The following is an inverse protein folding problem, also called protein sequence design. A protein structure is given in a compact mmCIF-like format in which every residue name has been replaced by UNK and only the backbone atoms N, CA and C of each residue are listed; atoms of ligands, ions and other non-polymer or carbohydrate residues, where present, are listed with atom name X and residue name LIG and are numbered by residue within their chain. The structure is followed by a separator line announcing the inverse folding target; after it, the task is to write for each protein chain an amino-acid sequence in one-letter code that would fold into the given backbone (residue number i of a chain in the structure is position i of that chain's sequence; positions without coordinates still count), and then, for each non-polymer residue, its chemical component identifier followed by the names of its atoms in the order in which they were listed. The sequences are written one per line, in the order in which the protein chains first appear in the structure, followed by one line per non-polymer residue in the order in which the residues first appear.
data_IF_059523338295
#
_entry.id   IF_059523338295
#
_cell.length_a   1.000
_cell.length_b   1.000
_cell.length_c   1.000
_cell.angle_alpha   90.00
_cell.angle_beta   90.00
_cell.angle_gamma   90.00
#
_symmetry.space_group_name_H-M   'P 1'
#
loop_
_entity.id
_entity.type
_entity.pdbx_description
1 polymer ?
#
# COMPACT_ATOMS: atom_id res chain seq x y z
N UNK A 1 9.38 -18.15 -5.80
CA UNK A 1 9.50 -18.32 -7.39
C UNK A 1 10.48 -19.31 -7.50
N UNK A 2 10.71 -20.23 -8.41
CA UNK A 2 11.53 -21.04 -8.92
C UNK A 2 12.67 -20.02 -9.65
N UNK A 3 13.98 -20.66 -9.62
CA UNK A 3 14.90 -20.06 -10.43
C UNK A 3 16.10 -19.67 -9.55
N UNK A 4 17.16 -19.53 -10.08
CA UNK A 4 18.06 -18.06 -9.63
C UNK A 4 17.78 -16.86 -8.98
N UNK A 5 18.83 -16.29 -8.59
CA UNK A 5 18.09 -14.46 -8.56
C UNK A 5 19.16 -14.08 -9.00
N UNK A 6 18.66 -13.98 -10.27
CA UNK A 6 19.90 -13.10 -11.42
C UNK A 6 20.13 -11.68 -11.15
N UNK A 7 21.22 -10.94 -11.27
CA UNK A 7 21.47 -9.55 -11.21
C UNK A 7 19.97 -9.30 -12.15
N UNK A 8 19.73 -7.55 -12.08
CA UNK A 8 18.61 -7.27 -12.46
C UNK A 8 17.24 -7.59 -12.28
N UNK A 9 16.96 -7.72 -11.30
CA UNK A 9 16.07 -8.06 -10.01
C UNK A 9 16.14 -6.72 -9.30
N UNK A 10 14.97 -6.01 -9.07
CA UNK A 10 14.65 -4.99 -8.14
C UNK A 10 13.56 -5.01 -7.13
N UNK A 11 13.49 -4.54 -6.39
CA UNK A 11 11.73 -4.23 -5.46
C UNK A 11 12.15 -2.63 -6.18
N UNK A 12 10.81 -1.65 -5.66
CA UNK A 12 10.35 -0.47 -6.37
C UNK A 12 11.41 0.55 -5.17
N UNK A 13 11.96 -0.12 -3.99
CA UNK A 13 13.06 0.70 -3.39
C UNK A 13 14.46 0.63 -3.63
N UNK A 14 14.56 -0.68 -4.33
CA UNK A 14 16.09 -0.99 -4.54
C UNK A 14 16.43 0.17 -6.00
N UNK A 15 15.28 0.22 -6.88
CA UNK A 15 15.40 0.62 -8.29
C UNK A 15 15.58 1.72 -8.03
N UNK A 16 14.64 2.57 -6.77
CA UNK A 16 14.92 4.14 -6.70
C UNK A 16 15.95 4.48 -5.93
N UNK A 17 16.49 3.48 -5.13
CA UNK A 17 18.22 4.19 -4.61
C UNK A 17 18.67 3.66 -5.77
N UNK A 18 18.83 3.00 -6.48
CA UNK A 18 19.95 2.87 -7.16
C UNK A 18 19.60 3.94 -8.19
N UNK A 19 18.57 4.00 -9.35
CA UNK A 19 18.86 5.38 -9.75
C UNK A 19 18.84 6.81 -9.65
N UNK A 20 18.13 6.81 -8.30
CA UNK A 20 18.15 8.24 -7.67
C UNK A 20 19.17 8.79 -7.09
N UNK A 21 19.98 7.81 -6.21
CA UNK A 21 20.88 8.02 -5.02
C UNK A 21 22.47 7.55 -5.87
N UNK A 22 22.31 6.41 -6.52
CA UNK A 22 23.43 6.51 -6.90
C UNK A 22 24.12 6.06 -8.55
N UNK A 23 22.73 6.64 -9.27
CA UNK A 23 23.32 6.68 -10.73
C UNK A 23 23.51 5.25 -11.31
N UNK A 24 22.98 4.18 -11.05
CA UNK A 24 23.25 3.26 -11.23
C UNK A 24 22.78 2.80 -12.55
N UNK A 25 23.69 2.07 -13.23
CA UNK A 25 22.83 1.33 -14.76
C UNK A 25 21.73 0.23 -14.42
N UNK A 26 20.70 -0.05 -14.52
CA UNK A 26 19.68 -0.57 -14.12
C UNK A 26 19.49 -1.85 -15.33
N UNK A 27 20.31 -1.55 -16.44
CA UNK A 27 20.23 -2.77 -18.23
C UNK A 27 19.19 -1.32 -18.48
N UNK A 28 18.88 -2.01 -19.78
CA UNK A 28 18.30 -1.57 -20.78
C UNK A 28 16.74 -1.53 -21.50
N UNK A 29 15.93 -2.86 -21.13
CA UNK A 29 14.76 -3.72 -21.23
C UNK A 29 14.62 -4.02 -19.56
N UNK A 30 12.92 -3.41 -19.61
CA UNK A 30 12.70 -3.99 -17.94
C UNK A 30 11.26 -4.26 -18.16
N UNK A 31 10.93 -4.57 -17.23
CA UNK A 31 9.43 -5.53 -17.33
C UNK A 31 9.14 -5.04 -15.53
N UNK A 32 7.91 -4.22 -15.68
CA UNK A 32 7.44 -3.91 -14.57
C UNK A 32 6.42 -4.85 -13.97
N UNK A 33 6.59 -5.83 -12.48
CA UNK A 33 5.59 -6.70 -12.10
C UNK A 33 4.13 -6.00 -11.34
N UNK A 34 2.90 -5.48 -11.13
CA UNK A 34 2.24 -4.50 -11.02
C UNK A 34 1.51 -3.72 -11.65
N UNK A 35 0.70 -3.28 -11.44
CA UNK A 35 -0.46 -1.85 -11.75
C UNK A 35 -1.03 -1.02 -11.11
N UNK A 36 -0.78 -1.22 -9.51
CA UNK A 36 -1.19 0.12 -9.11
C UNK A 36 -0.30 1.32 -9.38
N UNK A 37 -0.39 2.52 -8.31
CA UNK A 37 0.30 3.71 -8.83
C UNK A 37 1.81 3.65 -8.51
N UNK A 38 1.99 2.44 -7.54
CA UNK A 38 3.76 2.73 -7.74
C UNK A 38 4.40 2.04 -8.56
N UNK A 39 3.57 1.51 -9.38
CA UNK A 39 4.59 0.06 -10.80
C UNK A 39 3.99 1.61 -11.68
N UNK A 40 3.49 2.15 -11.75
CA UNK A 40 3.84 3.56 -12.85
C UNK A 40 4.38 4.48 -12.40
N UNK A 41 4.93 5.36 -11.39
CA UNK A 41 6.24 5.68 -10.90
C UNK A 41 7.25 4.97 -11.13
N UNK A 42 7.47 3.71 -10.83
CA UNK A 42 8.29 2.94 -10.98
C UNK A 42 8.94 2.53 -12.64
N UNK A 43 7.92 2.40 -13.22
CA UNK A 43 7.59 2.49 -14.90
C UNK A 43 8.47 3.94 -15.16
N UNK A 44 7.74 4.80 -14.37
CA UNK A 44 8.65 5.97 -14.98
C UNK A 44 10.66 6.11 -14.31
N UNK A 45 10.42 5.62 -13.37
CA UNK A 45 11.76 5.73 -12.94
C UNK A 45 12.79 5.25 -13.91
N UNK A 46 12.23 4.04 -14.52
CA UNK A 46 13.03 3.01 -15.18
C UNK A 46 13.16 4.07 -16.32
N UNK A 47 12.45 4.88 -17.33
CA UNK A 47 12.44 5.55 -18.16
C UNK A 47 13.26 6.64 -18.14
N UNK A 48 13.33 7.13 -17.18
CA UNK A 48 14.32 8.79 -16.40
C UNK A 48 15.93 8.04 -16.39
N UNK A 49 15.94 6.65 -16.17
CA UNK A 49 17.17 5.91 -16.01
C UNK A 49 17.70 5.35 -17.73
N UNK A 50 16.87 5.85 -18.36
CA UNK A 50 16.95 5.52 -19.96
C UNK A 50 17.11 4.38 -20.95
N UNK A 51 16.12 3.49 -19.68
CA UNK A 51 15.76 1.63 -20.04
C UNK A 51 14.30 2.24 -20.61
N UNK A 52 13.92 1.27 -21.54
CA UNK A 52 13.05 0.84 -22.07
C UNK A 52 11.47 -0.20 -21.15
N UNK A 53 10.64 -0.06 -20.88
CA UNK A 53 9.65 -0.60 -20.20
C UNK A 53 8.78 -1.26 -21.53
N UNK A 54 9.29 -2.59 -21.17
CA UNK A 54 8.75 -3.10 -22.18
C UNK A 54 7.29 -3.89 -22.34
N UNK A 55 7.36 -4.48 -20.72
CA UNK A 55 5.46 -4.36 -20.42
C UNK A 55 4.89 -3.80 -18.68
N UNK A 56 4.18 -3.89 -18.57
CA UNK A 56 3.60 -3.95 -17.07
C UNK A 56 2.98 -5.03 -17.26
N UNK A 57 2.91 -5.71 -16.03
CA UNK A 57 1.77 -6.75 -16.14
C UNK A 57 1.40 -7.43 -14.14
N UNK A 58 0.18 -7.89 -14.26
CA UNK A 58 -1.04 -7.88 -12.92
C UNK A 58 -1.81 -9.00 -12.84
N UNK A 59 -1.59 -9.57 -11.95
CA UNK A 59 -2.83 -11.00 -11.81
C UNK A 59 -4.15 -10.34 -11.39
N UNK A 60 -4.31 -8.92 -11.32
CA UNK A 60 -5.67 -8.70 -12.08
C UNK A 60 -6.30 -8.34 -13.01
N UNK A 61 -7.34 -8.93 -13.42
CA UNK A 61 -8.25 -8.29 -14.61
C UNK A 61 -8.14 -7.04 -14.84
N UNK A 62 -7.80 -5.90 -13.90
CA UNK A 62 -7.54 -4.60 -14.21
C UNK A 62 -6.82 -3.68 -13.80
N UNK A 63 -5.72 -2.73 -14.51
CA UNK A 63 -5.07 -1.82 -13.39
C UNK A 63 -5.69 -1.49 -12.23
N UNK A 64 -4.95 -1.41 -11.16
CA UNK A 64 -5.23 -1.01 -9.77
C UNK A 64 -4.99 0.68 -9.61
N UNK A 65 -5.02 1.55 -10.67
CA UNK A 65 -4.53 2.86 -10.52
C UNK A 65 -5.97 4.02 -11.26
N UNK A 66 -6.21 4.88 -11.48
CA UNK A 66 -7.08 5.84 -12.29
C UNK A 66 -7.06 5.50 -13.70
N UNK A 67 -8.14 5.12 -14.48
CA UNK A 67 -8.20 4.91 -15.55
C UNK A 67 -7.08 5.81 -16.76
N UNK A 68 -7.94 7.17 -16.34
CA UNK A 68 -6.76 8.35 -16.99
C UNK A 68 -5.35 7.85 -16.82
N UNK A 69 -4.70 7.87 -16.20
CA UNK A 69 -3.21 7.04 -15.92
C UNK A 69 -2.95 5.76 -16.37
N UNK A 70 -3.80 4.82 -16.97
CA UNK A 70 -3.67 3.71 -17.29
C UNK A 70 -3.72 4.02 -19.18
N UNK A 71 -4.27 4.54 -19.35
CA UNK A 71 -4.73 5.33 -20.73
C UNK A 71 -3.36 5.90 -21.01
N UNK A 72 -2.54 6.46 -20.36
CA UNK A 72 -2.09 7.82 -20.46
C UNK A 72 -1.08 7.06 -21.31
N UNK A 73 -0.23 5.70 -19.97
CA UNK A 73 0.53 5.19 -20.51
C UNK A 73 0.51 4.56 -21.08
N UNK A 74 -0.25 3.37 -21.65
CA UNK A 74 -0.67 2.87 -22.70
C UNK A 74 -1.00 3.65 -24.01
N UNK A 75 -1.51 4.44 -24.19
CA UNK A 75 -1.88 5.43 -25.78
C UNK A 75 -0.66 6.71 -25.74
N UNK A 76 -0.07 7.07 -25.10
CA UNK A 76 0.98 8.40 -24.88
C UNK A 76 2.47 7.40 -24.70
N UNK A 77 2.35 6.64 -24.19
CA UNK A 77 3.87 5.99 -23.46
C UNK A 77 4.59 4.52 -24.62
N UNK A 78 3.35 3.99 -25.09
CA UNK A 78 3.40 2.70 -26.02
C UNK A 78 3.57 1.64 -24.83
N UNK A 79 3.17 1.68 -23.54
CA UNK A 79 3.77 0.85 -22.55
C UNK A 79 2.54 -0.45 -22.08
N UNK A 80 2.68 -1.73 -22.79
CA UNK A 80 1.34 -2.75 -22.90
C UNK A 80 1.44 -3.03 -21.60
N UNK A 81 0.22 -3.25 -20.93
CA UNK A 81 -0.42 -3.82 -19.87
C UNK A 81 -0.91 -5.26 -19.89
N UNK A 82 -0.35 -6.20 -19.62
CA UNK A 82 -0.71 -7.58 -19.26
C UNK A 82 -1.56 -8.13 -18.46
N UNK A 83 -2.72 -8.07 -18.19
CA UNK A 83 -3.76 -8.53 -17.08
C UNK A 83 -3.84 -9.66 -17.11
N UNK A 84 -4.32 -10.14 -16.06
CA UNK A 84 -4.80 -11.80 -15.59
C UNK A 84 -2.91 -12.56 -15.40
N UNK A 85 -2.57 -11.97 -15.28
CA UNK A 85 -1.15 -12.67 -15.91
C UNK A 85 -0.01 -12.55 -14.64
N UNK A 86 0.70 -13.16 -14.27
CA UNK A 86 1.86 -13.58 -13.12
C UNK A 86 2.93 -14.26 -14.07
N UNK A 87 4.53 -13.54 -12.74
CA UNK A 87 5.53 -14.46 -13.16
C UNK A 87 5.74 -15.81 -12.91
N UNK A 88 6.20 -16.74 -13.87
CA UNK A 88 5.82 -17.99 -13.48
C UNK A 88 7.57 -18.30 -13.17
N UNK A 89 8.46 -17.49 -13.71
CA UNK A 89 9.85 -18.17 -13.68
C UNK A 89 10.85 -17.16 -14.13
N UNK A 90 11.66 -16.62 -13.34
CA UNK A 90 13.08 -15.76 -13.56
C UNK A 90 14.03 -16.52 -14.60
N UNK A 91 14.45 -16.36 -15.76
CA UNK A 91 15.42 -16.53 -16.54
C UNK A 91 16.52 -16.01 -16.84
N UNK A 92 17.87 -16.72 -16.62
CA UNK A 92 19.33 -16.20 -16.62
C UNK A 92 20.30 -16.87 -16.03
N UNK A 93 21.10 -16.82 -16.23
CA UNK A 93 22.84 -17.18 -15.67
C UNK A 93 23.14 -15.90 -15.26
N UNK A 94 23.86 -15.50 -13.98
CA UNK A 94 24.46 -14.09 -13.35
C UNK A 94 23.70 -13.01 -13.62
N UNK A 95 23.12 -12.87 -14.99
CA UNK A 95 22.23 -11.98 -15.24
C UNK A 95 21.00 -11.67 -15.84
N UNK A 96 20.14 -11.47 -15.51
CA UNK A 96 18.09 -11.81 -15.97
C UNK A 96 18.52 -11.62 -17.58
N UNK A 97 17.85 -12.76 -18.41
CA UNK A 97 17.89 -12.37 -19.84
C UNK A 97 16.38 -12.40 -20.19
N UNK A 98 15.30 -12.85 -19.26
CA UNK A 98 14.20 -12.77 -19.37
C UNK A 98 12.65 -13.29 -18.41
N UNK A 99 11.97 -12.86 -18.65
CA UNK A 99 10.41 -13.57 -17.66
C UNK A 99 9.62 -14.70 -18.16
N UNK A 100 9.44 -15.51 -17.57
CA UNK A 100 8.29 -16.22 -18.29
C UNK A 100 7.08 -15.96 -17.69
N UNK A 101 6.10 -15.87 -18.23
CA UNK A 101 4.49 -15.57 -17.66
C UNK A 101 3.50 -16.30 -18.03
N UNK A 102 3.10 -16.56 -17.04
CA UNK A 102 1.69 -17.14 -17.25
C UNK A 102 0.49 -16.26 -16.89
N UNK A 103 -0.52 -16.64 -18.14
CA UNK A 103 -1.84 -16.19 -17.81
C UNK A 103 -3.26 -16.93 -17.44
N UNK A 104 -3.84 -16.21 -17.22
CA UNK A 104 -5.05 -16.95 -16.59
C UNK A 104 -5.83 -18.13 -17.14
N UNK A 105 -5.73 -18.56 -18.23
CA UNK A 105 -6.09 -18.98 -19.42
C UNK A 105 -5.40 -20.12 -19.70
N UNK A 106 -3.97 -20.38 -18.72
CA UNK A 106 -3.01 -21.08 -18.24
C UNK A 106 -1.45 -20.82 -19.82
N UNK A 107 -2.00 -20.45 -20.55
CA UNK A 107 -0.87 -19.78 -21.44
C UNK A 107 0.43 -19.30 -20.85
N UNK A 108 1.56 -19.86 -21.27
CA UNK A 108 3.02 -19.05 -21.26
C UNK A 108 3.23 -18.68 -22.44
N UNK A 109 4.20 -17.41 -21.63
CA UNK A 109 4.79 -16.25 -23.02
C UNK A 109 6.78 -16.55 -22.06
N UNK A 110 7.05 -16.24 -22.66
CA UNK A 110 8.84 -15.71 -22.45
C UNK A 110 8.85 -14.14 -22.98
N UNK A 111 8.93 -12.99 -22.16
CA UNK A 111 9.24 -11.33 -22.42
C UNK A 111 11.04 -11.53 -22.08
N UNK A 112 11.60 -11.27 -22.92
CA UNK A 112 13.03 -11.11 -22.66
C UNK A 112 13.24 -9.48 -22.33
N UNK A 113 14.01 -9.67 -21.59
CA UNK A 113 13.97 -8.53 -20.59
C UNK A 113 15.46 -8.24 -19.83
N UNK A 114 16.26 -7.79 -19.50
CA UNK A 114 17.31 -7.42 -18.02
C UNK A 114 17.24 -7.15 -17.19
N UNK A 115 15.93 -7.03 -16.53
CA UNK A 115 15.55 -6.27 -15.75
C UNK A 115 14.31 -6.28 -15.05
N UNK A 116 14.15 -6.79 -14.08
CA UNK A 116 12.43 -6.69 -13.73
C UNK A 116 12.21 -6.31 -12.05
N UNK A 117 10.92 -5.66 -12.05
CA UNK A 117 10.73 -4.19 -11.05
C UNK A 117 9.47 -5.14 -10.20
N UNK A 118 9.88 -5.54 -9.41
CA UNK A 118 8.91 -5.51 -8.61
C UNK A 118 7.83 -5.15 -7.43
N UNK A 119 6.58 -4.37 -7.49
CA UNK A 119 6.04 -3.22 -6.98
C UNK A 119 5.10 -3.77 -6.24
N UNK A 120 4.58 -4.75 -5.87
CA UNK A 120 3.63 -5.54 -4.75
C UNK A 120 4.14 -5.99 -3.51
N UNK A 121 3.33 -6.15 -2.70
CA UNK A 121 3.70 -6.74 -1.44
C UNK A 121 4.85 -6.35 -0.61
N UNK A 122 3.93 -4.70 -0.69
CA UNK A 122 4.58 -4.02 0.31
C UNK A 122 4.59 -4.26 1.92
N UNK A 123 5.67 -4.43 2.66
CA UNK A 123 5.52 -4.56 3.96
C UNK A 123 6.64 -3.21 4.49
N UNK A 124 5.85 -2.26 5.97
CA UNK A 124 6.31 -1.72 6.51
C UNK A 124 8.04 -1.81 6.86
N UNK A 125 8.73 -1.37 6.61
CA UNK A 125 10.45 -1.43 7.82
C UNK A 125 10.04 -1.22 9.00
N UNK A 126 9.72 -2.27 9.67
CA UNK A 126 9.08 -1.94 11.12
C UNK A 126 10.22 -3.04 12.18
N UNK A 127 11.59 -3.15 11.49
CA UNK A 127 12.49 -4.01 12.39
C UNK A 127 12.60 -3.03 13.89
N UNK A 128 13.61 -1.40 13.62
CA UNK A 128 12.94 -0.38 15.22
C UNK A 128 11.83 -0.27 16.30
N UNK A 129 10.20 -0.59 15.26
CA UNK A 129 9.59 -1.12 16.04
C UNK A 129 9.14 -2.38 16.49
N UNK A 130 9.34 -3.23 16.26
CA UNK A 130 10.29 -4.49 17.07
C UNK A 130 10.87 -4.65 17.71
N UNK A 131 11.73 -3.98 17.46
CA UNK A 131 12.91 -4.14 18.82
C UNK A 131 12.90 -3.25 19.97
N UNK A 132 11.94 -1.94 19.72
CA UNK A 132 11.35 -1.05 20.31
C UNK A 132 10.20 -2.22 21.15
N UNK A 133 9.55 -2.95 20.77
CA UNK A 133 8.90 -3.98 21.35
C UNK A 133 7.29 -3.19 21.25
N UNK A 134 7.08 -2.58 20.37
CA UNK A 134 5.71 -1.90 19.56
C UNK A 134 4.92 -3.04 19.44
N UNK A 135 3.27 -2.54 19.38
CA UNK A 135 2.24 -3.40 19.10
C UNK A 135 2.40 -3.21 17.93
N UNK A 136 2.58 -4.38 17.08
CA UNK A 136 2.34 -4.11 15.61
C UNK A 136 0.66 -5.17 14.85
N UNK A 137 0.25 -4.07 13.91
CA UNK A 137 -0.97 -4.60 13.61
C UNK A 137 -0.84 -5.64 12.72
N UNK A 138 -1.85 -6.66 12.78
CA UNK A 138 -1.37 -8.32 11.88
C UNK A 138 -1.96 -7.82 10.47
N UNK A 139 -2.82 -6.78 10.00
CA UNK A 139 -3.33 -6.32 8.63
C UNK A 139 -2.17 -5.72 8.02
N UNK A 140 -1.82 -4.90 8.58
CA UNK A 140 -0.37 -3.40 7.80
C UNK A 140 0.68 -4.19 8.25
N UNK A 141 1.36 -4.62 9.12
CA UNK A 141 2.16 -5.15 10.06
C UNK A 141 3.44 -3.92 10.14
N UNK A 142 2.75 -2.81 10.33
CA UNK A 142 3.32 -2.07 11.11
C UNK A 142 3.20 -1.53 12.52
N UNK A 143 3.22 -0.38 13.07
CA UNK A 143 2.86 -0.10 14.56
C UNK A 143 1.56 0.00 14.54
N UNK A 144 0.78 -0.46 15.45
CA UNK A 144 -0.31 0.25 15.68
C UNK A 144 -0.23 1.50 16.42
N UNK A 145 -1.41 2.18 16.20
CA UNK A 145 -1.55 3.72 16.07
C UNK A 145 -3.02 4.03 16.49
N UNK A 146 -2.93 5.30 17.34
CA UNK A 146 -4.53 5.46 16.96
C UNK A 146 -4.15 6.97 16.71
N UNK A 147 -5.88 7.64 16.85
CA UNK A 147 -6.11 8.83 15.35
C UNK A 147 -4.85 9.97 15.54
N UNK A 148 -4.13 9.71 16.78
CA UNK A 148 -3.11 10.91 16.66
C UNK A 148 -1.60 10.39 16.76
N UNK A 149 -1.60 9.45 16.05
CA UNK A 149 -0.50 8.68 15.67
C UNK A 149 0.34 8.06 16.59
N UNK A 150 -0.10 8.10 17.64
CA UNK A 150 0.52 7.56 18.75
C UNK A 150 0.49 6.12 19.05
N UNK A 151 2.02 5.26 19.14
CA UNK A 151 1.85 4.20 19.11
C UNK A 151 1.58 3.47 20.66
N UNK A 152 2.06 2.17 20.85
CA UNK A 152 1.81 1.73 21.93
C UNK A 152 2.68 2.12 23.06
N UNK A 153 3.59 2.70 23.08
CA UNK A 153 4.88 2.96 23.98
C UNK A 153 4.69 4.85 24.15
N UNK A 154 4.06 5.29 25.16
CA UNK A 154 4.02 6.39 25.47
C UNK A 154 5.25 7.52 25.03
N UNK A 155 5.41 9.04 24.20
CA UNK A 155 6.06 9.42 23.59
C UNK A 155 7.11 9.00 22.20
N UNK A 156 6.13 8.04 21.66
CA UNK A 156 6.79 7.13 20.93
C UNK A 156 5.53 7.44 19.21
N UNK A 157 5.69 7.77 18.37
CA UNK A 157 4.95 8.50 17.40
C UNK A 157 4.94 7.71 16.17
N UNK A 158 4.37 6.97 15.25
CA UNK A 158 4.49 6.99 13.91
C UNK A 158 3.68 7.07 12.50
N UNK A 159 4.47 7.60 11.60
CA UNK A 159 3.50 8.42 10.23
C UNK A 159 4.87 7.70 8.96
N UNK A 160 3.55 7.79 8.24
CA UNK A 160 4.14 7.47 6.56
C UNK A 160 4.56 5.94 6.12
N UNK A 161 4.77 5.47 5.89
CA UNK A 161 5.23 4.29 4.78
C UNK A 161 5.58 3.19 6.00
N UNK A 162 5.80 3.38 7.27
CA UNK A 162 6.06 3.05 8.38
C UNK A 162 4.99 2.22 8.98
N UNK A 163 3.48 3.02 8.96
CA UNK A 163 2.41 2.71 9.78
C UNK A 163 1.35 1.72 8.17
N UNK A 164 1.79 2.19 7.37
CA UNK A 164 0.77 0.93 6.02
C UNK A 164 1.61 1.01 4.55
N UNK A 165 1.41 0.52 4.15
CA UNK A 165 2.26 0.12 2.66
C UNK A 165 1.91 0.92 1.46
N UNK A 166 2.59 1.70 0.70
CA UNK A 166 2.18 1.98 -0.73
C UNK A 166 1.27 3.44 -0.04
N UNK A 167 1.50 4.57 0.24
CA UNK A 167 0.82 5.39 0.10
C UNK A 167 1.34 6.57 -0.24
N UNK A 168 0.62 7.21 -1.02
CA UNK A 168 1.20 8.50 -1.82
C UNK A 168 2.56 9.00 -0.39
N UNK A 169 3.47 10.20 -1.36
CA UNK A 169 4.03 11.26 -0.52
C UNK A 169 3.06 12.27 0.01
N UNK A 170 2.49 12.78 -0.68
CA UNK A 170 1.00 13.71 -0.06
C UNK A 170 0.02 12.83 1.31
N UNK A 171 -0.02 11.67 1.52
CA UNK A 171 -0.66 11.35 2.75
C UNK A 171 0.59 11.18 3.72
N UNK A 172 1.89 10.67 3.82
CA UNK A 172 2.74 10.97 4.27
C UNK A 172 3.22 12.32 5.02
N UNK A 173 3.10 13.56 3.88
CA UNK A 173 2.74 14.56 4.44
C UNK A 173 2.08 14.95 5.53
N UNK A 174 0.78 15.01 4.64
CA UNK A 174 -0.35 15.08 6.20
C UNK A 174 -0.17 14.33 7.20
N UNK A 175 0.40 12.61 7.27
CA UNK A 175 0.02 12.05 8.65
C UNK A 175 1.73 13.04 9.55
N UNK A 176 3.05 13.42 8.80
CA UNK A 176 3.67 14.02 9.40
C UNK A 176 3.49 15.16 9.95
N UNK A 177 2.34 16.05 9.63
CA UNK A 177 1.75 17.31 9.93
C UNK A 177 1.20 16.72 10.86
N UNK A 178 0.08 16.23 11.02
CA UNK A 178 -0.62 15.81 12.15
C UNK A 178 0.54 15.29 13.50
N UNK A 179 0.99 14.34 12.84
CA UNK A 179 2.34 13.60 14.19
C UNK A 179 2.60 14.40 14.95
N UNK A 180 3.09 15.65 14.30
CA UNK A 180 4.21 17.00 14.99
C UNK A 180 3.44 17.70 15.76
N UNK A 181 1.57 17.55 15.29
CA UNK A 181 0.46 18.36 16.38
C UNK A 181 0.08 17.70 17.57
N UNK A 182 0.72 16.10 17.95
CA UNK A 182 0.48 15.39 18.39
C UNK A 182 1.59 15.02 19.65
N UNK A 183 2.80 15.32 18.97
CA UNK A 183 3.96 15.48 19.74
C UNK A 183 4.15 16.30 20.47
N UNK A 184 3.47 17.75 20.09
CA UNK A 184 3.36 19.05 20.89
C UNK A 184 2.38 18.81 21.84
N UNK A 185 1.44 18.69 21.20
CA UNK A 185 0.59 17.93 22.57
C UNK A 185 1.24 17.26 23.70
N UNK A 186 1.41 16.27 23.45
CA UNK A 186 2.70 15.48 24.66
C UNK A 186 3.47 15.90 25.13
N UNK A 187 4.12 16.76 24.29
CA UNK A 187 5.50 17.55 25.47
C UNK A 187 4.69 18.66 26.21
N UNK A 188 3.43 19.17 26.37
CA UNK A 188 2.82 20.39 26.76
C UNK A 188 1.97 19.62 27.79
N UNK A 189 2.18 18.28 28.09
CA UNK A 189 1.39 17.37 29.07
C UNK A 189 -0.02 16.88 29.27
N UNK A 190 -0.26 17.19 27.74
CA UNK A 190 -2.05 17.14 26.65
C UNK A 190 -2.04 15.49 27.29
N UNK A 191 -2.27 14.75 28.15
CA UNK A 191 -2.80 13.48 28.05
C UNK A 191 -3.77 13.09 27.67
N UNK A 192 -3.99 11.97 26.50
CA UNK A 192 -5.44 11.71 25.99
C UNK A 192 -5.67 10.16 26.12
N UNK A 193 -6.63 9.79 26.38
CA UNK A 193 -7.19 8.52 26.76
C UNK A 193 -6.68 7.59 25.66
N UNK A 194 -6.33 6.40 26.18
CA UNK A 194 -5.97 5.13 24.79
C UNK A 194 -7.44 4.70 24.30
N UNK A 195 -7.44 5.14 22.92
CA UNK A 195 -8.42 4.94 21.75
C UNK A 195 -8.58 3.32 21.98
N UNK A 196 -10.35 3.29 21.61
CA UNK A 196 -10.89 2.07 21.51
C UNK A 196 -10.11 1.20 20.04
N UNK A 197 -9.90 -0.07 20.42
CA UNK A 197 -9.95 -0.93 18.95
C UNK A 197 -10.55 -0.89 17.77
N UNK A 198 -10.27 -0.45 16.68
CA UNK A 198 -9.96 -0.67 15.53
C UNK A 198 -9.88 -1.59 14.27
N UNK A 199 -11.17 -2.87 14.49
CA UNK A 199 -10.64 -3.76 13.45
C UNK A 199 -11.39 -3.76 11.64
N UNK A 200 -10.95 -4.38 10.96
CA UNK A 200 -11.46 -4.43 9.56
C UNK A 200 -12.18 -5.92 9.70
N UNK A 201 -13.05 -6.63 8.72
CA UNK A 201 -13.57 -7.50 8.37
C UNK A 201 -13.23 -7.82 6.60
N UNK A 202 -12.95 -9.46 6.56
CA UNK A 202 -13.02 -9.84 5.14
C UNK A 202 -14.31 -9.03 4.20
N UNK A 203 -14.26 -8.57 2.99
CA UNK A 203 -12.40 -8.57 2.10
C UNK A 203 -11.53 -7.41 2.57
N UNK A 204 -11.83 -6.62 3.39
CA UNK A 204 -11.47 -5.69 3.70
C UNK A 204 -9.96 -6.29 4.41
N UNK A 205 -8.45 -5.76 4.42
CA UNK A 205 -7.17 -6.12 4.38
C UNK A 205 -6.59 -5.59 5.71
N UNK A 206 -7.22 -4.35 5.81
CA UNK A 206 -6.52 -3.18 6.87
C UNK A 206 -7.34 -2.26 7.21
N UNK A 207 -6.84 -1.25 7.81
CA UNK A 207 -7.39 -0.16 8.54
C UNK A 207 -6.16 0.42 9.48
N UNK A 208 -5.78 2.06 8.84
CA UNK A 208 -5.26 2.44 9.73
C UNK A 208 -5.37 4.13 10.08
N UNK A 209 -5.72 4.77 11.16
CA UNK A 209 -5.08 4.13 12.37
C UNK A 209 -5.76 2.98 12.93
N UNK A 210 -5.09 2.39 13.93
CA UNK A 210 -6.04 1.29 14.10
C UNK A 210 -6.58 0.95 15.42
N UNK A 211 -6.41 1.96 16.36
CA UNK A 211 -8.01 2.51 17.54
C UNK A 211 -8.22 4.42 16.94
N UNK A 212 -9.44 4.10 18.00
CA UNK A 212 -10.36 4.94 17.33
C UNK A 212 -10.57 5.77 18.96
N UNK A 213 -10.33 7.64 18.61
CA UNK A 213 -11.27 8.39 20.02
C UNK A 213 -12.17 9.02 19.18
N UNK A 214 -13.58 9.61 20.38
CA UNK A 214 -14.04 10.27 20.00
C UNK A 214 -13.63 11.67 19.06
N UNK A 215 -12.54 12.31 19.51
CA UNK A 215 -11.91 13.28 19.48
C UNK A 215 -10.88 13.10 17.91
N UNK A 216 -10.54 11.94 17.35
CA UNK A 216 -10.51 11.68 16.29
C UNK A 216 -10.45 12.41 15.05
N UNK A 217 -9.88 13.06 14.03
CA UNK A 217 -10.11 13.98 12.90
C UNK A 217 -9.47 13.90 11.54
N UNK A 218 -8.10 12.25 12.42
CA UNK A 218 -6.87 12.15 11.07
C UNK A 218 -8.53 10.91 10.03
N UNK A 219 -8.58 11.24 8.74
CA UNK A 219 -9.01 10.36 8.36
C UNK A 219 -8.82 9.06 8.29
N UNK A 220 -9.07 7.78 8.40
CA UNK A 220 -8.92 6.43 8.05
C UNK A 220 -8.24 5.89 6.76
N UNK A 221 -7.24 4.97 6.42
CA UNK A 221 -6.66 4.78 5.52
C UNK A 221 -7.21 3.09 5.48
N UNK A 222 -7.98 2.20 4.30
CA UNK A 222 -8.04 0.96 4.14
C UNK A 222 -7.46 0.59 2.89
N UNK A 223 -7.79 -0.88 3.09
CA UNK A 223 -7.86 -1.84 1.77
C UNK A 223 -8.56 -2.64 1.56
N UNK A 224 -8.91 -3.20 0.68
CA UNK A 224 -9.36 -4.37 0.51
C UNK A 224 -8.61 -5.24 -0.26
N UNK A 225 -8.66 -6.70 -0.22
CA UNK A 225 -8.46 -7.87 -1.02
C UNK A 225 -8.76 -8.22 -2.53
N UNK A 226 -9.89 -7.62 -2.54
CA UNK A 226 -10.68 -8.01 -3.68
C UNK A 226 -11.61 -6.79 -4.44
N UNK A 227 -11.69 -6.92 -5.50
CA UNK A 227 -12.34 -5.73 -6.30
C UNK A 227 -13.66 -5.98 -6.03
N UNK A 228 -14.43 -4.84 -5.69
CA UNK A 228 -15.85 -4.93 -5.10
C UNK A 228 -17.08 -3.86 -5.72
N UNK A 229 -18.19 -3.71 -6.55
CA UNK A 229 -18.88 -2.95 -7.52
C UNK A 229 -19.41 -2.32 -6.45
N UNK A 230 -20.23 -1.25 -6.22
CA UNK A 230 -20.65 -0.18 -5.15
C UNK A 230 -20.87 -0.97 -4.12
N UNK A 231 -19.77 -1.13 -3.68
CA UNK A 231 -19.76 -2.28 -2.13
C UNK A 231 -20.73 -0.75 -0.68
N UNK A 232 -21.08 -1.46 0.03
CA UNK A 232 -21.65 -0.68 1.08
C UNK A 232 -20.61 -0.77 2.45
N UNK A 233 -19.96 0.02 3.06
CA UNK A 233 -19.07 0.39 4.08
C UNK A 233 -19.91 0.60 5.14
N UNK A 234 -19.60 -0.62 6.60
CA UNK A 234 -20.48 0.06 7.52
C UNK A 234 -19.32 0.30 8.80
N UNK A 235 -19.41 1.23 9.72
CA UNK A 235 -18.64 1.52 11.27
C UNK A 235 -19.77 0.92 12.43
N UNK A 236 -19.20 -0.18 12.38
CA UNK A 236 -20.24 -0.33 13.71
C UNK A 236 -19.62 -0.21 15.22
N UNK A 237 -20.08 -0.14 16.62
CA UNK A 237 -19.90 -0.79 17.88
C UNK A 237 -20.95 -1.80 18.63
N UNK A 238 -20.88 -2.34 19.15
CA UNK A 238 -21.54 -3.30 19.74
C UNK A 238 -22.81 -3.52 18.90
N UNK A 239 -22.77 -3.46 17.49
CA UNK A 239 -24.04 -3.76 16.79
C UNK A 239 -25.00 -2.18 16.50
N UNK A 240 -24.46 -1.56 17.08
CA UNK A 240 -24.81 0.22 17.00
C UNK A 240 -23.95 0.47 15.51
N UNK A 241 -24.63 0.72 14.37
CA UNK A 241 -24.09 1.64 13.18
C UNK A 241 -23.79 3.09 13.43
N UNK A 242 -22.44 3.25 13.23
CA UNK A 242 -21.88 4.27 13.95
C UNK A 242 -21.46 5.49 12.55
N UNK A 243 -21.47 4.40 11.59
CA UNK A 243 -21.13 5.22 10.02
C UNK A 243 -21.44 4.14 8.92
N UNK A 244 -22.19 4.63 7.62
CA UNK A 244 -22.50 3.79 6.60
C UNK A 244 -22.20 4.93 5.60
N UNK A 245 -21.44 4.13 4.54
CA UNK A 245 -20.91 5.01 2.85
C UNK A 245 -21.25 4.38 2.20
N UNK A 246 -21.60 4.67 0.81
CA UNK A 246 -21.73 3.65 -0.41
C UNK A 246 -20.79 4.07 -1.23
N UNK A 247 -19.52 3.09 -1.57
CA UNK A 247 -18.77 3.86 -2.05
C UNK A 247 -18.87 3.20 -3.69
N UNK A 248 -18.52 3.97 -5.05
CA UNK A 248 -18.50 3.50 -6.75
C UNK A 248 -18.10 2.17 -6.51
N UNK A 249 -16.28 1.75 -6.15
CA UNK A 249 -15.65 0.58 -5.99
C UNK A 249 -14.99 0.85 -5.34
N UNK A 250 -14.18 -0.47 -4.82
CA UNK A 250 -12.92 -1.17 -3.93
C UNK A 250 -12.13 -1.83 -4.87
N UNK A 251 -10.89 -1.18 -4.96
CA UNK A 251 -9.86 -2.23 -5.49
C UNK A 251 -8.79 -2.49 -4.56
N UNK A 252 -8.30 -3.74 -4.99
CA UNK A 252 -7.12 -3.66 -4.42
C UNK A 252 -6.09 -3.12 -5.01
N UNK A 253 -4.81 -3.12 -3.52
CA UNK A 253 -4.21 -2.07 -3.73
C UNK A 253 -4.77 0.00 -3.72
N UNK A 254 -5.74 0.10 -4.03
CA UNK A 254 -6.00 1.05 -3.94
C UNK A 254 -6.56 1.79 -2.16
N UNK A 255 -6.22 3.02 -2.50
CA UNK A 255 -6.10 3.40 -0.99
C UNK A 255 -8.31 3.49 -0.72
N UNK A 256 -8.50 3.02 0.18
CA UNK A 256 -9.77 3.49 0.58
C UNK A 256 -10.01 4.62 1.77
N UNK A 257 -10.14 5.69 1.47
CA UNK A 257 -10.37 6.80 2.68
C UNK A 257 -12.17 6.57 3.57
N UNK A 258 -11.86 6.41 4.80
CA UNK A 258 -13.02 6.61 6.00
C UNK A 258 -12.81 7.75 6.66
N UNK A 259 -13.83 8.80 6.03
CA UNK A 259 -13.71 10.16 6.99
C UNK A 259 -13.73 9.53 8.39
N UNK A 260 -13.39 11.04 9.44
CA UNK A 260 -13.39 10.85 10.76
C UNK A 260 -14.61 11.84 11.56
N UNK A 261 -15.71 11.93 10.32
CA UNK A 261 -17.09 12.50 10.86
C UNK A 261 -17.48 11.98 12.01
N UNK A 262 -17.75 10.18 11.98
CA UNK A 262 -18.78 9.31 12.65
C UNK A 262 -17.61 9.39 14.20
N UNK A 263 -16.60 9.46 14.33
CA UNK A 263 -15.78 9.01 15.64
C UNK A 263 -16.57 9.71 16.80
N UNK A 264 -17.02 10.55 16.64
CA UNK A 264 -17.51 11.25 18.09
C UNK A 264 -18.78 10.63 18.90
N UNK A 265 -19.59 9.27 17.50
CA UNK A 265 -20.41 8.55 18.23
C UNK A 265 -19.76 7.21 18.92
N UNK A 266 -18.71 7.42 19.33
CA UNK A 266 -18.00 6.15 19.77
C UNK A 266 -17.97 6.56 21.35
N UNK A 267 -18.56 5.70 22.00
CA UNK A 267 -18.07 4.82 22.88
C UNK A 267 -17.07 4.59 23.89
N UNK A 268 -15.93 5.51 24.26
CA UNK A 268 -14.73 5.06 24.63
C UNK A 268 -15.24 3.75 25.61
N UNK A 269 -16.27 3.11 26.78
CA UNK A 269 -16.16 2.36 27.63
C UNK A 269 -17.21 1.02 26.82
N UNK A 270 -16.95 1.26 25.74
CA UNK A 270 -17.56 0.12 24.80
C UNK A 270 -16.34 -0.51 24.21
N UNK A 271 -17.18 -1.82 23.77
CA UNK A 271 -16.44 -2.86 22.79
C UNK A 271 -15.94 -2.75 21.54
N UNK A 272 -15.07 -2.86 21.12
CA UNK A 272 -13.99 -2.70 19.59
C UNK A 272 -14.86 -1.99 18.54
N UNK A 273 -14.60 -1.24 18.00
CA UNK A 273 -15.41 -1.05 16.94
C UNK A 273 -15.17 -1.76 15.60
N UNK A 274 -15.41 -2.43 14.77
CA UNK A 274 -15.31 -2.85 13.32
C UNK A 274 -16.08 -2.42 12.21
N UNK A 275 -15.23 -2.39 11.51
CA UNK A 275 -15.45 -1.82 10.08
C UNK A 275 -15.64 -3.11 8.80
N UNK A 276 -16.84 -2.99 8.10
CA UNK A 276 -17.40 -3.93 6.97
C UNK A 276 -17.70 -3.50 6.15
N UNK A 277 -17.94 -4.46 5.03
CA UNK A 277 -18.52 -4.17 3.55
C UNK A 277 -19.06 -5.18 3.37
N UNK A 278 -20.52 -4.83 2.32
CA UNK A 278 -21.13 -5.65 2.03
C UNK A 278 -21.22 -5.49 0.15
#
# INVERSE_FOLDING_TARGET
MPGTRPAGVHTTGELQRAVHLHGQDIGTRALVVGAEDVSYAAAGTVRAAGATVVAMLTEHTRPQTAAARAADFRLRQGVPLLTGTTVAELLGHGRLSGVRVRHLDGRTAVLPCDTVVFTGDFVPDHELARRARLVLDPGTRGPAVDGTLRTSRPGVFAAGSLLHPAESAATATREGVHAAGAVLAHLSGTERPPGVPLSVAPPLRWIAPNRVTPSDRLPYVLRTTTELTRPVLYVTQNGRVLHRERLRTAQPNRTLRLPADWTHRVDPDAGPVRVTVN
#
